data_IF_396140226195
#
_entry.id   IF_396140226195
#
_cell.length_a   1.000
_cell.length_b   1.000
_cell.length_c   1.000
_cell.angle_alpha   90.00
_cell.angle_beta   90.00
_cell.angle_gamma   90.00
#
_symmetry.space_group_name_H-M   'P 1'
#
loop_
_entity.id
_entity.type
_entity.pdbx_description
1 polymer ?
#
# COMPACT_ATOMS: atom_id res chain seq x y z
N UNK A 1 15.68 2.94 -8.86
CA UNK A 1 15.57 4.39 -9.51
C UNK A 1 15.89 5.64 -8.74
N UNK A 2 15.57 5.38 -7.24
CA UNK A 2 15.55 6.82 -6.24
C UNK A 2 17.51 7.48 -6.46
N UNK A 3 18.49 5.94 -6.28
CA UNK A 3 19.66 6.36 -6.19
C UNK A 3 20.39 7.02 -7.47
N UNK A 4 20.03 6.65 -8.58
CA UNK A 4 20.07 7.37 -10.05
C UNK A 4 19.56 8.74 -10.12
N UNK A 5 18.83 9.20 -10.00
CA UNK A 5 17.94 10.31 -9.70
C UNK A 5 18.57 11.84 -8.60
N UNK A 6 19.14 10.48 -7.37
CA UNK A 6 19.48 11.83 -6.05
C UNK A 6 21.33 11.86 -6.76
N UNK A 7 21.64 10.68 -7.17
CA UNK A 7 23.09 10.54 -7.71
C UNK A 7 23.54 11.75 -8.56
N UNK A 8 22.38 11.53 -9.93
CA UNK A 8 22.85 12.53 -10.78
C UNK A 8 22.41 14.00 -10.61
N UNK A 9 21.94 14.13 -9.58
CA UNK A 9 21.67 15.37 -9.62
C UNK A 9 20.07 16.21 -10.11
N UNK A 10 19.31 15.58 -10.38
CA UNK A 10 18.23 15.80 -10.77
C UNK A 10 17.03 15.75 -9.97
N UNK A 11 17.61 14.85 -9.04
CA UNK A 11 16.45 14.79 -7.75
C UNK A 11 17.04 14.67 -6.56
N UNK A 12 16.89 16.24 -5.52
CA UNK A 12 17.87 16.52 -4.25
C UNK A 12 16.74 15.53 -3.05
N UNK A 13 15.78 16.02 -3.15
CA UNK A 13 14.57 16.18 -1.53
C UNK A 13 13.80 15.11 -1.85
N UNK A 14 13.35 13.68 -1.49
CA UNK A 14 13.06 12.73 -1.65
C UNK A 14 12.39 12.29 -0.26
N UNK A 15 10.77 12.29 -1.02
CA UNK A 15 9.90 11.42 0.23
C UNK A 15 9.99 10.29 -0.34
N UNK A 16 10.03 8.95 0.44
CA UNK A 16 9.62 7.37 0.64
C UNK A 16 8.84 7.63 1.37
N UNK A 17 7.53 6.75 1.14
CA UNK A 17 6.20 6.86 1.95
C UNK A 17 5.60 5.16 1.78
N UNK A 18 5.35 4.32 2.75
CA UNK A 18 5.02 3.27 3.01
C UNK A 18 4.09 2.78 3.93
N UNK A 19 3.21 1.75 4.02
CA UNK A 19 2.07 1.42 4.72
C UNK A 19 2.74 0.71 6.00
N UNK A 20 3.54 0.10 5.74
CA UNK A 20 4.38 -0.46 7.22
C UNK A 20 5.53 -0.17 7.62
N UNK A 21 5.59 -0.30 9.01
CA UNK A 21 6.90 -0.16 9.76
C UNK A 21 8.09 -1.25 8.99
N UNK A 22 7.77 -2.34 8.84
CA UNK A 22 8.70 -3.31 8.62
C UNK A 22 9.37 -2.83 6.86
N UNK A 23 8.48 -2.57 6.27
CA UNK A 23 8.30 -1.94 5.17
C UNK A 23 10.08 -1.18 4.93
N UNK A 24 9.23 0.44 5.71
CA UNK A 24 10.56 1.49 5.79
C UNK A 24 11.74 1.07 6.51
N UNK A 25 11.83 0.22 7.57
CA UNK A 25 13.35 -0.37 8.21
C UNK A 25 13.75 -1.25 7.51
N UNK A 26 13.18 -2.32 6.73
CA UNK A 26 13.99 -3.18 5.60
C UNK A 26 14.40 -2.44 4.74
N UNK A 27 13.96 -1.03 4.11
CA UNK A 27 14.26 -0.13 2.92
C UNK A 27 15.64 0.37 3.58
N UNK A 28 15.77 1.29 4.71
CA UNK A 28 16.36 1.60 5.09
C UNK A 28 17.54 1.45 5.25
N UNK A 29 17.52 -0.18 5.87
CA UNK A 29 18.46 -0.48 6.50
C UNK A 29 19.41 -1.65 5.39
N UNK A 30 18.38 -1.90 3.80
CA UNK A 30 19.28 -2.55 3.07
C UNK A 30 19.30 -1.46 2.32
N UNK A 31 18.39 -1.32 1.37
CA UNK A 31 18.25 -0.44 0.15
C UNK A 31 18.75 0.96 -0.50
N UNK A 32 18.74 1.34 1.07
CA UNK A 32 18.74 2.93 1.07
C UNK A 32 19.93 3.02 1.97
N UNK A 33 20.73 1.75 2.71
CA UNK A 33 22.20 2.19 3.22
C UNK A 33 22.78 2.88 2.16
N UNK A 34 23.31 2.85 1.25
CA UNK A 34 24.26 3.56 0.19
C UNK A 34 23.72 5.18 0.62
N UNK A 35 22.52 5.37 0.87
CA UNK A 35 22.34 7.02 0.76
C UNK A 35 23.31 7.47 2.11
N UNK A 36 23.42 6.76 3.19
CA UNK A 36 24.24 6.96 4.33
C UNK A 36 23.35 7.97 5.55
N UNK A 37 24.06 9.59 5.69
CA UNK A 37 24.00 10.41 6.05
C UNK A 37 22.89 11.35 5.56
N UNK A 38 22.70 11.41 3.93
CA UNK A 38 21.50 11.73 3.64
C UNK A 38 20.51 11.46 4.05
N UNK A 39 20.18 10.34 4.86
CA UNK A 39 18.65 9.34 4.99
C UNK A 39 18.16 9.81 6.31
N UNK A 40 16.98 10.05 6.54
CA UNK A 40 16.45 9.85 8.02
C UNK A 40 15.11 9.58 7.92
N UNK A 41 15.08 8.16 8.93
CA UNK A 41 13.82 8.18 8.90
C UNK A 41 12.76 8.99 9.76
N UNK A 42 11.37 9.73 9.05
CA UNK A 42 10.66 10.26 10.43
C UNK A 42 9.72 9.46 11.55
N UNK A 43 10.44 9.96 12.70
CA UNK A 43 10.06 9.46 13.95
C UNK A 43 9.36 10.35 14.86
N UNK A 44 8.57 9.33 15.80
CA UNK A 44 8.17 11.10 17.05
C UNK A 44 7.33 12.40 16.53
N UNK A 45 7.12 12.25 15.33
CA UNK A 45 6.46 13.49 14.57
C UNK A 45 7.24 14.52 14.39
N UNK A 46 8.55 14.61 14.97
CA UNK A 46 9.66 15.35 14.43
C UNK A 46 10.33 15.41 13.28
N UNK A 47 10.67 16.70 12.43
CA UNK A 47 11.19 17.28 11.24
C UNK A 47 12.86 17.43 11.55
N UNK A 48 13.65 17.21 11.37
CA UNK A 48 14.69 17.60 10.53
C UNK A 48 14.92 17.82 8.73
N UNK A 49 15.16 19.35 9.06
CA UNK A 49 15.20 19.73 7.67
C UNK A 49 16.20 19.94 7.20
N UNK A 50 17.77 19.39 7.52
CA UNK A 50 18.80 19.00 7.02
C UNK A 50 18.97 17.87 6.46
N UNK A 51 18.17 16.63 6.10
CA UNK A 51 18.66 15.74 5.28
C UNK A 51 17.95 15.84 3.69
N UNK A 52 18.43 14.62 3.05
CA UNK A 52 17.79 15.14 1.69
C UNK A 52 16.85 13.97 1.46
N UNK A 53 16.79 12.66 2.29
CA UNK A 53 16.06 11.84 1.56
C UNK A 53 15.44 11.48 3.02
N UNK A 54 13.81 11.10 3.27
CA UNK A 54 13.13 11.09 4.17
C UNK A 54 12.42 9.76 3.68
N UNK A 55 12.30 8.85 4.51
CA UNK A 55 11.46 7.92 4.93
C UNK A 55 10.44 7.79 6.12
N UNK A 56 9.00 7.76 5.49
CA UNK A 56 8.04 7.53 6.47
C UNK A 56 6.59 6.53 6.36
N UNK A 57 6.44 6.16 7.21
CA UNK A 57 4.55 5.91 7.04
C UNK A 57 4.02 7.31 6.69
N UNK A 58 2.83 6.88 5.82
CA UNK A 58 2.24 8.12 5.77
C UNK A 58 1.05 8.29 6.64
N UNK A 59 0.53 7.08 7.60
CA UNK A 59 0.34 7.31 9.02
C UNK A 59 1.00 8.06 9.89
N UNK A 60 2.18 7.96 9.86
CA UNK A 60 3.50 8.37 10.60
C UNK A 60 3.42 10.50 10.41
N UNK A 61 3.19 10.60 8.88
CA UNK A 61 3.06 12.15 8.61
C UNK A 61 1.87 12.64 8.80
N UNK A 62 0.74 11.76 8.42
CA UNK A 62 -1.02 12.15 8.69
C UNK A 62 -1.38 12.32 10.04
N UNK A 63 -2.31 12.80 10.43
CA UNK A 63 -3.74 12.81 11.30
C UNK A 63 -5.09 13.11 11.38
N UNK A 64 -5.42 12.96 12.37
CA UNK A 64 -6.92 13.26 12.13
C UNK A 64 -7.63 14.70 12.38
N UNK A 65 -6.67 15.41 13.32
CA UNK A 65 -6.52 16.91 13.04
C UNK A 65 -5.82 17.48 12.12
N UNK A 66 -6.20 18.72 11.71
CA UNK A 66 -4.57 19.47 11.20
C UNK A 66 -3.33 19.84 11.44
N UNK A 67 -3.27 20.07 12.55
CA UNK A 67 -2.45 20.32 13.72
C UNK A 67 -1.36 18.76 13.67
N UNK A 68 -1.91 17.32 13.37
CA UNK A 68 -1.34 16.13 13.16
C UNK A 68 -0.87 16.12 11.85
N UNK A 69 -0.97 16.95 10.96
CA UNK A 69 -0.45 16.82 9.52
C UNK A 69 0.89 17.08 9.74
N UNK A 70 2.25 16.78 9.73
CA UNK A 70 3.52 16.90 10.65
C UNK A 70 4.30 17.13 8.89
N UNK A 71 3.99 16.77 8.19
CA UNK A 71 4.31 16.92 6.43
C UNK A 71 3.75 18.62 6.03
N UNK A 72 2.69 18.83 6.75
CA UNK A 72 2.94 20.74 6.60
C UNK A 72 3.78 21.29 6.87
N UNK A 73 4.76 21.05 7.96
CA UNK A 73 5.85 21.89 8.43
C UNK A 73 6.81 21.76 7.44
N UNK A 74 7.05 21.12 6.32
CA UNK A 74 7.59 21.42 5.06
C UNK A 74 6.83 22.29 4.46
N UNK A 75 7.64 22.75 3.66
CA UNK A 75 7.18 24.15 2.48
C UNK A 75 6.78 22.72 1.35
N UNK A 76 5.55 23.26 0.83
CA UNK A 76 4.97 22.62 -0.37
C UNK A 76 6.14 22.69 -1.41
N UNK A 77 6.94 23.27 -1.75
CA UNK A 77 8.18 22.95 -2.69
C UNK A 77 9.01 22.15 -2.00
N UNK A 78 9.18 21.73 -1.44
CA UNK A 78 10.42 21.10 -0.15
C UNK A 78 10.79 19.78 -1.27
N UNK A 79 10.06 18.91 -1.47
CA UNK A 79 10.34 17.81 -2.17
C UNK A 79 10.29 17.97 -4.05
N UNK A 80 11.27 17.53 -4.20
CA UNK A 80 11.52 17.40 -6.40
C UNK A 80 10.62 15.95 -6.27
N UNK A 81 10.81 14.92 -5.23
CA UNK A 81 10.23 13.44 -5.94
C UNK A 81 9.48 12.71 -4.72
N UNK A 82 8.38 12.45 -4.60
CA UNK A 82 7.49 11.09 -3.64
C UNK A 82 7.39 10.27 -4.29
N UNK A 83 7.84 9.01 -3.57
CA UNK A 83 7.37 7.70 -4.28
C UNK A 83 7.14 6.79 -2.79
N UNK A 84 5.45 6.74 -3.23
CA UNK A 84 4.61 5.46 -2.51
C UNK A 84 4.66 4.04 -2.87
N UNK A 85 5.59 3.51 -1.69
CA UNK A 85 4.78 2.25 -2.08
C UNK A 85 3.81 1.45 -1.49
N UNK A 86 2.97 0.16 -2.45
CA UNK A 86 1.87 0.01 -1.92
C UNK A 86 1.04 0.99 -2.14
N UNK A 87 1.15 2.01 -2.79
CA UNK A 87 0.10 2.59 -3.08
C UNK A 87 -1.80 2.12 -3.48
N UNK A 88 -1.71 1.12 -3.80
CA UNK A 88 -3.06 0.33 -3.91
C UNK A 88 -3.77 -0.15 -2.52
N UNK A 89 -2.85 -0.26 -1.80
CA UNK A 89 -3.10 -0.27 -0.15
C UNK A 89 -4.08 0.75 0.90
N UNK A 90 -5.35 0.43 1.09
CA UNK A 90 -5.67 1.51 2.25
C UNK A 90 -7.31 1.01 1.85
N UNK A 91 -7.69 1.42 3.50
CA UNK A 91 -9.42 1.73 3.53
C UNK A 91 -9.33 3.17 2.88
N UNK A 92 -10.51 3.64 2.70
CA UNK A 92 -10.82 4.94 1.91
C UNK A 92 -10.22 5.93 2.46
N UNK A 93 -10.39 5.81 3.68
CA UNK A 93 -9.71 7.34 4.68
C UNK A 93 -7.86 6.46 4.67
N UNK A 94 -7.32 5.56 4.49
CA UNK A 94 -5.76 5.82 4.20
C UNK A 94 -5.75 6.56 2.48
N UNK A 95 -6.12 5.97 1.21
CA UNK A 95 -6.24 6.66 0.28
C UNK A 95 -6.26 7.66 0.23
N UNK A 96 -7.28 8.41 1.49
CA UNK A 96 -7.57 10.53 1.64
C UNK A 96 -6.05 10.52 1.88
N UNK A 97 -5.68 10.17 3.01
CA UNK A 97 -4.32 10.27 3.61
C UNK A 97 -2.74 10.27 2.78
N UNK A 98 -2.73 9.57 1.78
CA UNK A 98 -1.12 9.91 0.99
C UNK A 98 -1.58 11.04 -0.27
N UNK A 99 -3.31 10.90 -0.69
CA UNK A 99 -3.42 11.96 -1.43
C UNK A 99 -3.50 13.24 -0.80
N UNK A 100 -3.49 13.34 0.08
CA UNK A 100 -3.52 14.93 0.71
C UNK A 100 -1.75 14.84 0.82
N UNK A 101 -0.97 14.41 1.05
CA UNK A 101 0.38 14.15 0.79
C UNK A 101 0.71 15.02 -0.40
N UNK A 102 0.09 14.19 -1.60
CA UNK A 102 0.55 14.59 -2.99
C UNK A 102 -0.02 15.42 -3.61
N UNK A 103 -1.14 16.00 -2.85
CA UNK A 103 -2.16 16.94 -3.33
C UNK A 103 -1.14 18.98 -2.88
N UNK A 104 -0.84 18.31 -1.10
CA UNK A 104 0.02 19.30 -0.72
C UNK A 104 1.52 19.48 -1.09
N UNK A 105 2.21 18.66 -1.98
CA UNK A 105 3.54 18.75 -2.76
C UNK A 105 3.23 18.63 -4.12
N UNK A 106 2.02 19.17 -4.40
CA UNK A 106 2.02 19.29 -6.45
C UNK A 106 3.01 19.57 -7.51
N UNK A 107 3.97 20.27 -6.60
CA UNK A 107 5.42 20.51 -6.94
C UNK A 107 6.28 19.59 -7.69
N UNK A 108 6.02 18.32 -6.59
CA UNK A 108 7.06 17.10 -6.77
C UNK A 108 6.55 15.85 -7.91
N UNK A 109 7.49 15.39 -8.55
CA UNK A 109 7.02 14.56 -9.49
C UNK A 109 6.59 13.05 -8.67
N UNK A 110 5.61 12.71 -8.88
CA UNK A 110 5.02 11.19 -8.24
C UNK A 110 4.97 10.11 -8.48
N UNK A 111 5.54 9.35 -7.90
CA UNK A 111 5.42 8.27 -8.28
C UNK A 111 4.88 6.92 -7.44
N UNK A 112 4.03 5.84 -7.64
CA UNK A 112 3.32 5.22 -7.14
C UNK A 112 3.63 3.59 -7.44
N UNK A 113 4.22 2.77 -6.37
CA UNK A 113 4.41 1.35 -6.66
C UNK A 113 3.49 0.56 -6.49
N UNK A 114 2.86 -0.78 -7.28
CA UNK A 114 1.77 -1.27 -6.60
C UNK A 114 2.46 -2.90 -7.49
N UNK A 115 2.19 -4.49 -6.39
CA UNK A 115 2.28 -5.25 -6.97
C UNK A 115 0.79 -5.39 -7.60
N UNK A 116 -0.09 -5.06 -7.23
CA UNK A 116 -1.80 -5.55 -7.47
C UNK A 116 -2.65 -4.16 -7.97
N UNK A 117 -2.36 -3.78 -8.78
CA UNK A 117 -3.61 -2.24 -9.11
C UNK A 117 -4.73 -2.75 -8.54
N UNK A 118 -5.38 -1.93 -7.75
CA UNK A 118 -6.90 -2.17 -7.82
C UNK A 118 -7.48 -1.09 -8.57
N UNK A 119 -8.62 -1.82 -9.27
CA UNK A 119 -9.74 -1.03 -9.90
C UNK A 119 -11.19 -1.36 -8.94
N UNK A 120 -11.27 -0.73 -8.25
CA UNK A 120 -12.68 -0.27 -7.81
C UNK A 120 -13.40 1.01 -7.97
N UNK A 121 -14.15 0.44 -7.58
CA UNK A 121 -15.63 2.29 -7.92
C UNK A 121 -15.02 3.43 -7.29
N UNK A 122 -14.67 3.14 -5.76
CA UNK A 122 -14.35 3.97 -5.06
C UNK A 122 -12.49 4.33 -4.74
N UNK A 123 -11.84 3.74 -5.19
CA UNK A 123 -10.41 3.88 -5.23
C UNK A 123 -9.70 3.19 -6.25
N UNK A 124 -9.17 3.91 -7.16
CA UNK A 124 -8.28 3.71 -8.04
C UNK A 124 -7.03 4.78 -8.12
N UNK A 125 -5.74 3.85 -7.86
CA UNK A 125 -4.50 4.24 -8.21
C UNK A 125 -3.78 5.00 -9.79
N UNK A 126 -4.75 4.15 -10.91
CA UNK A 126 -4.84 4.78 -12.00
C UNK A 126 -5.02 5.74 -12.66
N UNK A 127 -6.59 6.30 -11.55
CA UNK A 127 -6.81 7.43 -11.70
C UNK A 127 -6.16 8.68 -11.30
N UNK A 128 -4.85 8.52 -9.96
CA UNK A 128 -4.10 9.23 -9.87
C UNK A 128 -2.87 9.09 -10.43
N UNK A 129 -1.80 8.18 -11.04
CA UNK A 129 -1.12 7.84 -11.23
C UNK A 129 -0.99 8.23 -12.53
N UNK A 130 -2.15 7.89 -13.52
CA UNK A 130 -2.31 7.46 -15.08
C UNK A 130 -1.85 5.76 -15.31
N UNK A 131 -2.05 5.50 -16.56
CA UNK A 131 -1.43 3.94 -16.92
C UNK A 131 0.15 3.72 -16.71
N UNK A 132 -0.09 2.27 -15.90
CA UNK A 132 1.40 2.00 -15.54
C UNK A 132 2.82 2.37 -16.71
N UNK A 133 4.00 2.95 -16.01
CA UNK A 133 4.85 3.32 -17.02
C UNK A 133 6.13 2.33 -17.12
N UNK A 134 6.25 1.42 -15.92
CA UNK A 134 6.44 0.05 -16.14
C UNK A 134 5.58 -0.97 -15.77
N UNK A 135 5.36 -2.32 -16.08
CA UNK A 135 4.86 -3.31 -15.44
C UNK A 135 6.01 -4.61 -15.73
N UNK A 136 6.16 -5.59 -14.76
CA UNK A 136 6.82 -6.76 -14.15
C UNK A 136 6.11 -7.96 -14.00
N UNK A 137 5.54 -8.70 -14.96
CA UNK A 137 4.97 -9.26 -13.85
C UNK A 137 5.10 -11.03 -13.30
N UNK A 138 4.54 -11.50 -13.02
CA UNK A 138 4.91 -12.67 -12.14
C UNK A 138 5.44 -13.67 -12.85
N UNK A 139 5.20 -13.43 -14.42
CA UNK A 139 5.38 -14.18 -15.77
C UNK A 139 6.70 -14.08 -15.62
N UNK A 140 6.72 -12.96 -15.93
CA UNK A 140 8.68 -12.56 -16.43
C UNK A 140 9.44 -12.75 -15.15
N UNK A 141 8.80 -12.44 -14.11
CA UNK A 141 10.04 -12.80 -12.75
C UNK A 141 10.00 -14.44 -12.45
N UNK A 142 9.40 -15.15 -13.30
CA UNK A 142 9.63 -16.64 -12.66
C UNK A 142 10.59 -16.88 -14.37
N UNK A 143 10.26 -16.80 -15.17
CA UNK A 143 10.95 -16.73 -16.75
C UNK A 143 12.42 -15.94 -16.31
N UNK A 144 12.63 -15.18 -15.29
CA UNK A 144 14.05 -14.85 -15.29
C UNK A 144 14.56 -14.98 -14.65
N UNK A 145 14.26 -16.42 -13.49
CA UNK A 145 14.70 -16.82 -12.57
C UNK A 145 14.80 -15.81 -11.18
N UNK A 146 13.59 -15.41 -10.68
CA UNK A 146 13.77 -14.21 -9.84
C UNK A 146 12.95 -14.73 -8.77
N UNK A 147 11.64 -15.47 -9.78
CA UNK A 147 10.85 -16.04 -8.51
C UNK A 147 10.25 -17.61 -8.62
N UNK A 148 10.38 -18.50 -8.21
CA UNK A 148 9.82 -19.73 -8.12
C UNK A 148 8.63 -19.74 -8.70
N UNK A 149 8.62 -20.53 -9.55
CA UNK A 149 7.49 -21.43 -10.21
C UNK A 149 6.78 -22.02 -9.01
N UNK A 150 5.32 -21.80 -9.50
CA UNK A 150 4.31 -22.38 -8.19
C UNK A 150 3.42 -23.02 -9.29
N UNK A 151 2.61 -24.10 -8.37
CA UNK A 151 1.27 -25.07 -9.17
C UNK A 151 0.40 -24.18 -8.50
N UNK A 152 -0.74 -24.71 -8.90
CA UNK A 152 -2.15 -23.78 -8.44
C UNK A 152 -2.73 -25.09 -8.23
N UNK A 153 -3.46 -25.64 -7.09
CA UNK A 153 -4.22 -26.94 -6.60
C UNK A 153 -5.29 -26.24 -6.42
N UNK A 154 -6.62 -26.22 -7.05
CA UNK A 154 -7.73 -25.47 -6.69
C UNK A 154 -8.75 -26.75 -6.53
N UNK A 155 -8.78 -26.87 -4.83
CA UNK A 155 -9.99 -27.50 -3.87
C UNK A 155 -11.18 -27.06 -3.99
N UNK A 156 -11.99 -27.46 -4.31
CA UNK A 156 -13.01 -27.73 -4.58
C UNK A 156 -13.96 -28.23 -3.52
N UNK A 157 -14.84 -27.58 -2.29
CA UNK A 157 -15.51 -28.81 -1.32
C UNK A 157 -16.86 -28.48 -1.83
N UNK A 158 -17.30 -30.00 -1.36
CA UNK A 158 -18.70 -30.42 -1.71
C UNK A 158 -19.77 -29.42 -1.75
N UNK A 159 -19.72 -28.71 -0.20
CA UNK A 159 -20.57 -27.79 0.41
C UNK A 159 -20.14 -26.24 -0.19
N UNK A 160 -19.02 -26.54 -0.88
CA UNK A 160 -18.55 -25.13 -1.69
C UNK A 160 -19.50 -25.06 -3.05
N UNK A 161 -19.50 -26.27 -3.43
CA UNK A 161 -20.03 -26.71 -4.53
C UNK A 161 -21.15 -26.64 -4.91
N UNK A 162 -21.96 -27.46 -4.05
CA UNK A 162 -23.66 -27.72 -4.09
C UNK A 162 -24.49 -26.86 -3.17
N UNK A 163 -23.18 -26.07 -2.31
CA UNK A 163 -24.18 -26.33 -1.03
C UNK A 163 -24.49 -26.46 0.47
N UNK A 164 -24.50 -26.01 1.14
CA UNK A 164 -24.79 -26.94 2.46
C UNK A 164 -26.70 -26.40 2.80
N UNK A 165 -27.39 -27.44 3.43
CA UNK A 165 -28.85 -27.41 3.90
C UNK A 165 -28.56 -28.15 5.26
N UNK A 166 -29.42 -27.37 6.12
CA UNK A 166 -29.35 -27.38 7.51
C UNK A 166 -30.49 -29.28 7.97
N UNK A 167 -30.05 -30.14 8.45
CA UNK A 167 -30.93 -31.00 8.87
C UNK A 167 -31.91 -30.06 9.97
N UNK A 168 -33.21 -30.77 9.64
CA UNK A 168 -34.39 -30.32 10.28
C UNK A 168 -34.23 -30.03 12.01
N UNK A 169 -34.64 -28.73 12.17
CA UNK A 169 -34.46 -28.75 13.83
C UNK A 169 -33.10 -27.83 14.23
N UNK A 170 -32.49 -27.93 13.37
CA UNK A 170 -30.67 -27.33 13.37
C UNK A 170 -30.49 -25.96 14.15
N UNK A 171 -29.92 -25.51 14.93
CA UNK A 171 -29.93 -24.27 15.60
C UNK A 171 -28.23 -23.82 15.43
N UNK A 172 -28.47 -22.31 15.48
CA UNK A 172 -27.12 -21.77 15.17
C UNK A 172 -26.63 -22.09 16.78
N UNK A 173 -25.55 -20.98 16.82
CA UNK A 173 -24.60 -20.81 17.99
C UNK A 173 -25.20 -19.95 19.05
N UNK A 174 -26.69 -19.44 18.70
CA UNK A 174 -27.16 -18.40 19.68
C UNK A 174 -28.51 -19.56 20.10
N UNK A 175 -28.76 -20.45 19.76
CA UNK A 175 -29.84 -21.27 19.91
C UNK A 175 -31.19 -20.86 18.91
N UNK A 176 -30.74 -20.07 17.84
CA UNK A 176 -32.31 -19.78 16.47
C UNK A 176 -32.08 -20.92 15.54
N UNK A 177 -33.67 -21.48 15.46
CA UNK A 177 -33.73 -21.83 14.10
C UNK A 177 -33.03 -21.88 12.77
N UNK A 178 -32.21 -22.70 12.59
CA UNK A 178 -31.89 -21.89 10.95
C UNK A 178 -32.50 -22.44 10.00
N UNK A 179 -32.83 -21.44 9.16
CA UNK A 179 -33.67 -22.01 8.47
C UNK A 179 -33.62 -23.01 6.70
N UNK A 180 -34.39 -23.90 6.61
CA UNK A 180 -34.86 -24.94 6.30
C UNK A 180 -34.23 -24.16 4.62
N UNK A 181 -33.27 -23.83 3.91
CA UNK A 181 -32.25 -23.78 2.65
C UNK A 181 -31.18 -23.73 2.26
N UNK A 182 -31.10 -24.17 1.07
CA UNK A 182 -29.60 -24.08 0.64
C UNK A 182 -29.12 -22.99 0.74
N UNK A 183 -28.02 -22.81 1.67
CA UNK A 183 -26.88 -22.02 1.90
C UNK A 183 -25.68 -22.28 1.08
N UNK A 184 -25.07 -21.25 0.23
CA UNK A 184 -24.41 -21.43 -0.71
C UNK A 184 -22.90 -20.66 0.00
N UNK A 185 -21.75 -20.82 -0.63
CA UNK A 185 -20.43 -20.48 0.31
C UNK A 185 -20.43 -18.52 0.00
N UNK A 186 -21.15 -17.93 -0.70
CA UNK A 186 -21.47 -16.23 -0.53
C UNK A 186 -22.13 -16.15 0.89
N UNK A 187 -22.80 -17.01 1.19
CA UNK A 187 -24.00 -17.12 2.22
C UNK A 187 -23.17 -17.70 3.67
N UNK A 188 -22.71 -18.71 3.41
CA UNK A 188 -21.81 -19.25 4.77
C UNK A 188 -20.21 -17.93 5.36
N UNK A 189 -19.70 -17.27 4.06
CA UNK A 189 -18.83 -16.25 4.41
C UNK A 189 -19.53 -14.89 4.90
N UNK A 190 -20.64 -14.34 5.31
CA UNK A 190 -20.78 -13.22 5.08
C UNK A 190 -21.16 -13.80 7.30
N UNK A 191 -20.05 -12.63 7.90
CA UNK A 191 -19.75 -11.97 8.93
C UNK A 191 -21.22 -11.86 9.67
#
# INVERSE_FOLDING_TARGET
IIWRLWKSGTKKRILFLADRNILVDQTKNNDFKPFGAAMTKITKRQIDKSYEIYLSLYQAVTGNDEEKNIYKQFSPDFFDLIVIDECHRGSAAEDSAWRDILEYFSSATHIGLTATPKETKDVSSITYFGDPVYSYTLKQGIEDGYLAPYKVIRVDLDKDAFGWRPTAGMTDKHGNVIEDRIYTGADMNRK
#
